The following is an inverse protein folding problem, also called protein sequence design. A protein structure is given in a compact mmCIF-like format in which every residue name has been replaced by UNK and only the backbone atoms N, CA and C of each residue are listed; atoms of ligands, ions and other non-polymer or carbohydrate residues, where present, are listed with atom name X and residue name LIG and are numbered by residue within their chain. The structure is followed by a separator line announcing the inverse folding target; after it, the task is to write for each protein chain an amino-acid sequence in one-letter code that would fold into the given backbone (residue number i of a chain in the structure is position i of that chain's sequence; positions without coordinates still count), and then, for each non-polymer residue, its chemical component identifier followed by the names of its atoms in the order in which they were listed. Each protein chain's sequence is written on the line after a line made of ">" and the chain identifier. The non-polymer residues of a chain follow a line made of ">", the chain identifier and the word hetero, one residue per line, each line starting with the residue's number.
data_IF_205885597426
#
_entry.id   IF_205885597426
#
_cell.length_a   1.000
_cell.length_b   1.000
_cell.length_c   1.000
_cell.angle_alpha   90.00
_cell.angle_beta   90.00
_cell.angle_gamma   90.00
#
_symmetry.space_group_name_H-M   'P 1'
#
loop_
_entity.id
_entity.type
_entity.pdbx_description
1 polymer ?
#
# COMPACT_ATOMS: atom_id res chain seq x y z
N UNK A 1 -10.31 -13.57 29.59
CA UNK A 1 -9.76 -12.02 28.65
C UNK A 1 -10.50 -12.27 27.35
N UNK A 2 -10.68 -10.92 27.43
CA UNK A 2 -11.57 -10.63 26.07
C UNK A 2 -10.79 -10.18 24.71
N UNK A 3 -9.20 -10.31 24.99
CA UNK A 3 -8.60 -9.29 23.76
C UNK A 3 -8.58 -11.35 22.76
N UNK A 4 -9.00 -11.13 21.82
CA UNK A 4 -8.57 -12.52 20.70
C UNK A 4 -6.81 -12.04 20.42
N UNK A 5 -5.98 -11.44 20.18
CA UNK A 5 -4.63 -10.60 19.99
C UNK A 5 -4.30 -11.61 18.52
N UNK A 6 -4.92 -10.72 17.60
CA UNK A 6 -4.73 -11.14 16.46
C UNK A 6 -5.08 -9.99 15.57
N UNK A 7 -4.56 -9.25 14.37
CA UNK A 7 -4.21 -8.08 13.57
C UNK A 7 -4.21 -8.66 12.95
N UNK A 8 -4.64 -7.63 11.18
CA UNK A 8 -4.96 -7.75 9.91
C UNK A 8 -4.41 -6.02 10.28
N UNK A 9 -3.36 -6.22 9.11
CA UNK A 9 -2.25 -4.79 8.70
C UNK A 9 -3.31 -4.57 7.10
N UNK A 10 -3.73 -3.35 6.97
CA UNK A 10 -4.02 -2.83 5.66
C UNK A 10 -3.73 -1.67 5.41
N UNK A 11 -3.72 -1.22 3.46
CA UNK A 11 -3.15 -0.33 3.50
C UNK A 11 -4.01 0.73 3.09
N UNK A 12 -4.30 2.04 3.65
CA UNK A 12 -4.84 3.08 3.60
C UNK A 12 -5.96 3.38 2.92
N UNK A 13 -6.45 2.63 1.46
CA UNK A 13 -7.34 2.80 0.95
C UNK A 13 -8.21 2.10 1.36
N UNK A 14 -7.99 0.76 2.02
CA UNK A 14 -8.46 0.12 2.32
C UNK A 14 -9.86 0.42 3.29
N UNK A 15 -9.61 0.99 4.21
CA UNK A 15 -10.25 1.87 5.16
C UNK A 15 -10.77 3.11 4.62
N UNK A 16 -9.87 3.93 3.91
CA UNK A 16 -10.73 5.34 3.13
C UNK A 16 -9.91 5.38 1.56
N UNK A 17 -11.12 5.08 0.91
CA UNK A 17 -10.85 5.25 -0.57
C UNK A 17 -10.78 6.63 -1.15
N UNK A 18 -11.22 7.46 -0.19
CA UNK A 18 -11.19 8.96 -0.35
C UNK A 18 -9.56 9.43 -0.69
N UNK A 19 -8.46 8.73 0.16
CA UNK A 19 -7.41 8.91 -0.26
C UNK A 19 -6.50 8.13 -1.49
N UNK A 20 -7.05 7.69 -2.26
CA UNK A 20 -6.97 6.88 -3.71
C UNK A 20 -7.00 8.27 -4.54
N UNK A 21 -6.32 8.45 -5.66
CA UNK A 21 -6.01 9.42 -6.83
C UNK A 21 -7.52 9.07 -7.43
N UNK A 22 -8.03 10.59 -7.66
CA UNK A 22 -8.96 10.89 -8.33
C UNK A 22 -8.92 9.90 -9.84
N UNK A 23 -9.97 8.98 -10.49
CA UNK A 23 -11.38 8.78 -9.82
C UNK A 23 -11.38 7.04 -9.71
N UNK A 24 -9.62 6.65 -9.27
CA UNK A 24 -10.20 5.40 -8.99
C UNK A 24 -10.38 4.29 -8.30
N UNK A 25 -11.50 5.10 -7.06
CA UNK A 25 -11.91 4.57 -6.26
C UNK A 25 -13.25 4.08 -6.22
N UNK A 26 -12.96 3.02 -6.11
CA UNK A 26 -14.04 1.55 -6.94
C UNK A 26 -15.38 1.30 -5.51
N UNK A 27 -14.84 1.93 -4.33
CA UNK A 27 -16.31 1.98 -3.00
C UNK A 27 -15.88 3.56 -2.29
N UNK A 28 -17.08 3.80 -1.60
CA UNK A 28 -17.64 5.28 -1.51
C UNK A 28 -16.52 5.23 -0.16
N UNK A 29 -15.42 4.55 0.36
CA UNK A 29 -14.89 4.89 1.66
C UNK A 29 -13.78 3.31 1.77
N UNK A 30 -15.31 2.31 2.51
CA UNK A 30 -14.67 1.19 3.00
C UNK A 30 -14.83 0.15 2.03
N UNK A 31 -13.57 -0.47 1.92
CA UNK A 31 -13.30 -1.69 0.72
C UNK A 31 -14.13 -3.03 2.22
N UNK A 32 -15.70 -3.02 2.25
CA UNK A 32 -16.32 -3.78 2.97
C UNK A 32 -15.80 -5.41 2.77
N UNK A 33 -15.72 -5.32 1.58
CA UNK A 33 -15.17 -7.41 0.99
C UNK A 33 -13.88 -7.87 1.50
N UNK A 34 -12.87 -7.05 2.26
CA UNK A 34 -11.98 -7.48 2.95
C UNK A 34 -12.20 -6.94 4.55
N UNK A 35 -12.73 -5.92 5.29
CA UNK A 35 -13.24 -5.68 6.63
C UNK A 35 -14.11 -6.31 7.20
N UNK A 36 -15.19 -6.73 6.65
CA UNK A 36 -16.48 -7.70 7.17
C UNK A 36 -15.72 -9.00 7.05
N UNK A 37 -14.95 -10.07 6.80
CA UNK A 37 -14.24 -11.05 7.48
C UNK A 37 -13.56 -10.71 8.77
N UNK A 38 -12.99 -9.75 8.90
CA UNK A 38 -12.51 -9.11 9.98
C UNK A 38 -13.24 -9.18 11.51
N UNK A 39 -14.30 -8.21 10.85
CA UNK A 39 -15.08 -7.58 11.99
C UNK A 39 -15.98 -8.70 12.25
N UNK A 40 -16.03 -9.48 11.51
CA UNK A 40 -16.92 -11.41 12.12
C UNK A 40 -15.98 -12.20 13.10
N UNK A 41 -14.89 -12.51 12.65
CA UNK A 41 -13.63 -12.84 13.08
C UNK A 41 -12.97 -12.58 14.47
N UNK A 42 -13.41 -11.22 14.35
CA UNK A 42 -13.26 -10.32 16.02
C UNK A 42 -11.75 -10.04 15.89
N UNK A 43 -10.99 -9.82 14.43
CA UNK A 43 -9.87 -9.18 13.89
C UNK A 43 -9.73 -8.26 14.17
N UNK A 44 -8.76 -7.65 14.96
CA UNK A 44 -8.37 -6.05 15.09
C UNK A 44 -7.60 -5.62 13.99
N UNK A 45 -7.71 -4.28 13.32
CA UNK A 45 -7.00 -3.54 12.85
C UNK A 45 -5.88 -2.82 12.55
N UNK A 46 -4.71 -3.04 12.25
CA UNK A 46 -3.50 -1.66 11.78
C UNK A 46 -4.34 -1.08 10.58
N UNK A 47 -4.02 0.03 10.36
CA UNK A 47 -3.87 0.75 9.19
C UNK A 47 -2.75 1.65 9.05
N UNK A 48 -2.46 1.16 7.41
CA UNK A 48 -0.98 1.66 7.38
C UNK A 48 -1.05 3.36 6.69
N UNK A 49 -0.28 4.16 6.97
CA UNK A 49 -0.75 5.64 5.91
C UNK A 49 -0.29 5.21 4.68
N UNK A 50 -1.05 6.59 3.91
CA UNK A 50 -1.37 6.68 2.40
C UNK A 50 0.78 7.47 2.33
N UNK A 51 1.28 6.45 1.73
CA UNK A 51 2.58 7.54 0.92
C UNK A 51 2.49 8.09 0.16
N UNK A 52 1.37 7.94 -0.78
CA UNK A 52 1.10 8.89 -2.04
C UNK A 52 0.52 9.93 -1.40
N UNK A 53 -0.33 10.10 -0.68
CA UNK A 53 -0.88 11.21 0.37
C UNK A 53 -0.22 12.17 0.66
N UNK A 54 0.31 11.57 1.52
CA UNK A 54 1.70 12.27 2.73
C UNK A 54 2.81 12.84 1.70
N UNK A 55 3.10 12.51 0.64
CA UNK A 55 4.14 12.83 -0.25
C UNK A 55 3.75 13.76 -1.07
N UNK A 56 2.38 13.82 -2.08
CA UNK A 56 2.58 14.45 -3.24
C UNK A 56 0.90 15.32 -2.99
N UNK A 57 0.18 14.78 -1.96
CA UNK A 57 -1.51 15.32 -1.60
C UNK A 57 -2.43 14.98 -2.73
N UNK A 58 -3.54 15.16 -2.37
CA UNK A 58 -4.75 14.34 -3.28
C UNK A 58 -4.69 15.50 -4.44
N UNK A 59 -3.76 16.43 -4.85
CA UNK A 59 -3.75 17.10 -6.53
C UNK A 59 -2.63 16.24 -7.29
N UNK A 60 -2.43 14.97 -6.99
CA UNK A 60 -1.16 14.22 -7.43
C UNK A 60 -1.69 13.50 -9.05
N UNK A 61 -0.90 13.63 -9.56
CA UNK A 61 -0.73 12.46 -10.72
C UNK A 61 -0.61 11.39 -10.53
N UNK A 62 -1.20 10.44 -11.06
CA UNK A 62 -1.42 8.61 -11.65
C UNK A 62 0.23 8.93 -11.97
N UNK A 63 1.10 7.86 -11.18
CA UNK A 63 2.63 7.44 -11.79
C UNK A 63 2.66 5.90 -10.99
N UNK A 64 3.91 5.38 -12.26
CA UNK A 64 4.37 4.29 -12.01
C UNK A 64 5.31 3.96 -11.04
N UNK A 65 5.58 2.85 -10.61
CA UNK A 65 6.87 2.55 -9.48
C UNK A 65 8.16 3.12 -9.94
N UNK A 66 8.72 3.37 -10.75
CA UNK A 66 9.63 3.73 -11.56
C UNK A 66 9.78 5.03 -10.87
N UNK A 67 8.73 5.97 -11.32
CA UNK A 67 9.05 7.45 -10.83
C UNK A 67 8.81 7.85 -9.31
N UNK A 68 8.04 6.64 -8.69
CA UNK A 68 8.30 6.48 -6.97
C UNK A 68 9.38 5.70 -6.24
N UNK A 69 10.15 5.32 -7.48
CA UNK A 69 11.54 4.23 -6.77
C UNK A 69 12.92 5.48 -6.59
N UNK A 70 12.90 6.03 -6.06
CA UNK A 70 14.17 6.82 -6.15
C UNK A 70 14.05 7.20 -4.36
N UNK A 71 15.34 7.52 -4.03
CA UNK A 71 15.71 7.17 -2.72
C UNK A 71 15.09 8.26 -1.54
N UNK A 72 14.94 9.37 -1.89
CA UNK A 72 14.12 10.38 -1.09
C UNK A 72 12.60 10.08 -0.76
N UNK A 73 11.94 9.05 -1.71
CA UNK A 73 10.50 8.39 -1.89
C UNK A 73 10.81 7.08 -0.50
N UNK A 74 11.58 6.35 -0.85
CA UNK A 74 12.08 5.36 -0.27
C UNK A 74 12.10 5.77 1.42
N UNK A 75 12.66 6.65 1.84
CA UNK A 75 12.93 7.18 3.27
C UNK A 75 11.64 7.97 3.34
N UNK A 76 11.22 8.34 3.05
CA UNK A 76 9.77 8.62 3.55
C UNK A 76 9.26 7.42 3.84
N UNK A 77 9.02 6.79 2.77
CA UNK A 77 7.81 5.14 3.32
C UNK A 77 8.62 4.65 5.06
N UNK A 78 9.97 4.54 4.82
CA UNK A 78 10.79 4.14 5.77
C UNK A 78 10.18 4.83 7.21
N UNK A 79 9.80 6.52 7.15
CA UNK A 79 9.64 7.27 7.97
C UNK A 79 8.35 6.49 8.60
N UNK A 80 7.15 6.76 7.53
CA UNK A 80 6.14 6.44 7.78
C UNK A 80 5.74 4.88 8.59
N UNK A 81 6.67 4.04 7.87
CA UNK A 81 6.52 2.77 8.60
C UNK A 81 7.05 1.95 9.52
N UNK A 82 7.96 2.76 10.20
CA UNK A 82 8.86 2.90 11.50
C UNK A 82 7.98 2.51 12.99
N UNK A 83 7.18 3.47 12.76
CA UNK A 83 6.19 3.50 13.96
C UNK A 83 5.37 2.42 14.34
N UNK A 84 4.90 2.30 12.60
CA UNK A 84 3.34 1.22 12.38
C UNK A 84 4.55 0.06 12.63
N UNK A 85 5.25 -0.61 12.18
CA UNK A 85 6.34 -1.71 12.38
C UNK A 85 6.67 -1.87 14.51
N UNK A 86 7.08 -0.62 14.79
CA UNK A 86 7.10 -0.84 16.12
C UNK A 86 6.15 -0.96 16.87
N UNK A 87 5.36 -0.72 16.69
CA UNK A 87 3.91 -0.93 17.19
C UNK A 87 3.68 -2.62 16.73
N UNK A 88 3.84 -3.28 15.70
CA UNK A 88 3.60 -4.55 15.25
C UNK A 88 4.45 -5.57 16.42
N UNK A 89 5.33 -4.86 16.44
CA UNK A 89 6.57 -5.74 17.40
C UNK A 89 6.09 -5.94 18.53
N UNK A 90 6.03 -4.65 19.18
CA UNK A 90 5.00 -4.87 20.55
C UNK A 90 3.83 -5.75 20.90
N UNK A 91 2.77 -5.80 20.10
CA UNK A 91 1.85 -6.43 19.19
C UNK A 91 2.52 -7.83 19.69
N UNK A 92 2.96 -8.24 18.94
CA UNK A 92 4.02 -9.61 18.49
C UNK A 92 4.67 -10.34 19.62
N UNK A 93 5.33 -9.15 20.33
CA UNK A 93 5.66 -9.49 22.11
C UNK A 93 4.94 -9.66 23.18
N UNK A 94 3.89 -9.07 22.88
CA UNK A 94 2.40 -9.67 23.84
C UNK A 94 1.91 -10.61 23.42
N UNK A 95 2.52 -11.55 22.20
CA UNK A 95 1.73 -13.02 21.46
C UNK A 95 0.58 -12.83 20.77
N UNK A 96 0.32 -11.34 20.24
CA UNK A 96 -0.60 -10.76 19.16
C UNK A 96 -0.06 -11.71 17.70
N UNK A 97 -1.28 -12.18 17.22
CA UNK A 97 -1.22 -12.97 15.41
C UNK A 97 -1.33 -11.89 14.86
N UNK A 98 -0.08 -11.16 14.14
CA UNK A 98 0.24 -10.77 12.45
C UNK A 98 -0.66 -11.67 11.63
N UNK A 99 -1.98 -11.70 11.31
CA UNK A 99 -2.34 -12.52 10.62
C UNK A 99 -2.00 -12.41 9.28
N UNK A 100 -1.49 -11.21 8.63
CA UNK A 100 -1.71 -10.73 7.23
C UNK A 100 -1.65 -9.18 7.16
N UNK A 101 -0.72 -8.92 5.73
CA UNK A 101 -0.94 -7.50 5.32
C UNK A 101 -1.47 -7.77 4.16
N UNK A 102 -2.54 -6.63 3.92
CA UNK A 102 -3.60 -6.35 2.82
C UNK A 102 -2.53 -5.49 1.96
N UNK A 103 -2.60 -5.50 0.54
CA UNK A 103 -2.26 -4.09 -0.30
C UNK A 103 -3.83 -4.35 -1.25
N UNK A 104 -3.51 -3.55 -2.53
CA UNK A 104 -3.81 -2.99 -3.90
C UNK A 104 -3.40 -3.62 -4.81
N UNK A 105 -3.55 -4.61 -5.35
CA UNK A 105 -2.58 -4.73 -6.92
C UNK A 105 -2.78 -4.02 -7.30
N UNK A 106 -1.61 -3.75 -8.40
CA UNK A 106 -1.46 -2.44 -9.23
C UNK A 106 -1.01 -0.82 -9.06
N UNK A 107 -0.94 -1.10 -7.98
CA UNK A 107 -0.87 0.28 -6.67
C UNK A 107 0.63 -0.02 -7.25
N UNK A 108 1.20 1.64 -7.01
CA UNK A 108 2.86 1.64 -7.54
C UNK A 108 3.37 1.54 -6.22
N UNK A 109 2.86 1.58 -5.32
CA UNK A 109 3.28 1.67 -3.58
C UNK A 109 2.77 0.29 -2.84
N UNK A 110 1.02 0.16 -3.17
CA UNK A 110 0.82 -0.99 -1.79
C UNK A 110 0.70 -2.14 -3.01
N UNK A 111 0.83 -2.14 -4.20
CA UNK A 111 1.00 -3.51 -4.94
C UNK A 111 1.61 -4.68 -4.31
N UNK A 112 0.80 -6.18 -4.16
CA UNK A 112 1.86 -7.24 -3.93
C UNK A 112 2.31 -8.12 -4.40
N UNK A 113 1.29 -8.58 -5.79
CA UNK A 113 1.48 -9.48 -6.62
C UNK A 113 1.97 -8.79 -7.89
N UNK A 114 1.29 -7.40 -8.12
CA UNK A 114 1.26 -6.90 -9.05
C UNK A 114 1.78 -5.31 -9.01
N UNK A 115 2.53 -4.48 -9.73
CA UNK A 115 2.36 -2.86 -9.75
C UNK A 115 2.42 -2.40 -11.25
N UNK A 116 2.15 -1.40 -11.42
CA UNK A 116 2.14 -0.74 -12.82
C UNK A 116 3.37 0.15 -13.13
N UNK A 117 3.77 0.25 -14.11
CA UNK A 117 5.22 0.20 -15.01
C UNK A 117 5.39 1.15 -16.43
N UNK A 118 6.24 2.17 -16.41
CA UNK A 118 6.36 2.29 -18.10
C UNK A 118 6.13 3.58 -18.39
N UNK A 119 6.01 4.31 -17.30
CA UNK A 119 5.45 5.83 -17.56
C UNK A 119 7.22 6.66 -17.83
N UNK A 120 7.32 7.39 -18.71
CA UNK A 120 8.83 7.62 -18.84
C UNK A 120 8.97 9.64 -18.04
N UNK A 121 7.51 9.96 -18.17
CA UNK A 121 7.71 11.46 -17.43
C UNK A 121 7.56 12.90 -19.07
N UNK A 122 7.84 13.85 -18.08
CA UNK A 122 7.81 14.48 -19.16
C UNK A 122 7.11 15.84 -18.88
N UNK A 123 6.58 16.79 -20.03
CA UNK A 123 5.60 18.02 -19.82
C UNK A 123 4.30 18.40 -20.53
N UNK A 124 3.62 18.53 -19.71
CA UNK A 124 2.33 18.02 -20.79
C UNK A 124 1.99 18.68 -21.84
N UNK A 125 2.61 19.68 -21.88
CA UNK A 125 3.09 20.45 -23.39
C UNK A 125 4.00 20.21 -23.98
N UNK A 126 4.94 19.25 -23.64
CA UNK A 126 6.23 18.71 -24.32
C UNK A 126 5.78 17.49 -25.91
N UNK A 127 6.98 17.37 -26.00
CA UNK A 127 6.88 16.50 -27.23
C UNK A 127 6.29 15.01 -27.24
N UNK A 128 6.41 14.11 -25.87
CA UNK A 128 5.81 13.00 -24.98
C UNK A 128 4.18 13.07 -25.29
N UNK A 129 3.50 12.21 -26.06
CA UNK A 129 2.12 12.60 -25.97
C UNK A 129 1.30 11.64 -25.09
N UNK A 130 -0.14 11.85 -24.58
CA UNK A 130 -0.39 10.86 -23.77
C UNK A 130 -0.63 9.64 -24.31
N UNK A 131 -1.45 9.29 -25.80
CA UNK A 131 -0.83 7.71 -26.25
C UNK A 131 0.54 7.13 -26.16
N UNK A 132 1.51 7.98 -26.31
CA UNK A 132 3.00 7.09 -25.87
C UNK A 132 2.83 6.79 -24.18
N UNK A 133 2.51 7.39 -23.36
CA UNK A 133 2.94 6.90 -22.24
C UNK A 133 1.61 6.13 -21.90
N UNK A 134 0.26 6.14 -22.68
CA UNK A 134 -0.15 4.79 -22.03
C UNK A 134 -0.47 3.95 -23.39
N UNK A 135 0.85 3.90 -24.21
CA UNK A 135 1.14 2.70 -24.89
C UNK A 135 2.63 1.64 -24.41
N UNK A 136 2.78 2.38 -23.02
CA UNK A 136 3.88 2.12 -22.31
C UNK A 136 3.86 1.46 -20.94
N UNK A 137 2.44 1.86 -20.82
CA UNK A 137 1.87 1.36 -19.17
C UNK A 137 1.93 -0.20 -19.59
N UNK A 138 2.36 -0.75 -18.29
CA UNK A 138 2.57 -1.92 -18.09
C UNK A 138 2.27 -2.98 -17.01
N UNK A 139 1.67 -3.66 -16.88
CA UNK A 139 1.21 -4.05 -15.44
C UNK A 139 2.09 -5.51 -15.40
N UNK A 140 3.02 -5.55 -14.49
CA UNK A 140 4.19 -6.49 -14.19
C UNK A 140 4.20 -7.22 -12.79
N UNK A 141 5.06 -8.37 -12.55
CA UNK A 141 4.61 -9.38 -11.13
C UNK A 141 5.86 -8.77 -10.27
N UNK A 142 5.15 -7.71 -9.05
CA UNK A 142 6.14 -7.62 -8.20
C UNK A 142 5.54 -6.72 -7.31
N UNK A 143 5.87 -5.94 -5.91
CA UNK A 143 5.31 -5.29 -4.76
C UNK A 143 6.04 -3.91 -5.41
N UNK A 144 4.97 -3.26 -4.70
CA UNK A 144 4.86 -1.51 -4.70
C UNK A 144 6.13 -0.74 -3.81
N UNK A 145 6.29 0.17 -3.79
CA UNK A 145 7.87 0.60 -3.45
C UNK A 145 7.69 0.34 -1.82
N UNK A 146 6.28 1.12 -1.30
CA UNK A 146 5.74 1.30 0.23
C UNK A 146 5.72 -0.28 0.85
N UNK A 147 5.31 -1.11 0.20
CA UNK A 147 4.99 -2.60 0.34
C UNK A 147 6.79 -3.23 0.41
N UNK A 148 7.53 -3.14 -0.54
CA UNK A 148 9.20 -3.34 -0.11
C UNK A 148 9.38 -3.05 0.95
N UNK A 149 9.81 -1.73 1.34
CA UNK A 149 10.14 -1.29 2.45
C UNK A 149 9.28 -1.81 3.54
N UNK A 150 7.95 -2.14 3.40
CA UNK A 150 7.18 -2.46 4.62
C UNK A 150 7.76 -3.77 4.86
N UNK A 151 8.04 -4.61 4.18
CA UNK A 151 8.45 -6.24 4.26
C UNK A 151 9.49 -6.05 4.66
N UNK A 152 10.65 -5.34 4.25
CA UNK A 152 12.40 -5.22 4.47
C UNK A 152 11.92 -4.87 6.32
N UNK A 153 11.35 -3.65 6.44
CA UNK A 153 11.54 -3.16 8.22
C UNK A 153 10.81 -4.87 8.69
N UNK A 154 9.66 -5.02 8.41
CA UNK A 154 9.01 -6.29 9.28
C UNK A 154 10.08 -7.28 9.31
N UNK A 155 10.89 -7.89 8.71
CA UNK A 155 12.05 -8.76 8.26
C UNK A 155 13.10 -8.20 9.35
N UNK A 156 13.71 -7.31 9.06
CA UNK A 156 14.61 -6.66 10.05
C UNK A 156 13.65 -6.52 11.23
N UNK A 157 13.28 -6.72 11.40
CA UNK A 157 12.53 -6.87 13.27
C UNK A 157 11.86 -8.12 13.57
N UNK A 158 12.02 -9.10 12.86
CA UNK A 158 11.59 -10.20 13.24
C UNK A 158 10.26 -10.49 13.12
N UNK A 159 9.95 -10.20 12.27
CA UNK A 159 8.38 -9.89 12.32
C UNK A 159 7.84 -10.81 10.83
N UNK A 160 6.72 -12.03 10.60
CA UNK A 160 6.37 -12.19 9.42
C UNK A 160 5.22 -12.36 9.41
N UNK A 161 4.76 -12.31 8.20
CA UNK A 161 2.79 -12.35 8.14
C UNK A 161 2.77 -12.32 6.78
N UNK A 162 1.82 -13.18 5.97
CA UNK A 162 1.45 -13.31 4.52
C UNK A 162 1.39 -11.85 3.75
N UNK A 163 1.47 -11.38 2.84
CA UNK A 163 0.86 -10.27 2.06
C UNK A 163 -0.31 -10.93 1.10
N UNK A 164 -1.40 -10.29 0.92
CA UNK A 164 -1.96 -10.58 0.17
C UNK A 164 -2.94 -9.23 -0.39
N UNK A 165 -3.72 -9.04 -1.48
CA UNK A 165 -4.65 -7.94 -2.17
C UNK A 165 -5.28 -8.08 -2.58
N UNK A 166 -6.32 -7.16 -2.32
CA UNK A 166 -7.39 -6.75 -3.31
C UNK A 166 -6.95 -6.56 -4.88
N UNK A 167 -7.39 -7.12 -5.66
CA UNK A 167 -7.44 -7.09 -7.25
C UNK A 167 -8.68 -6.17 -7.62
N UNK A 168 -8.37 -5.00 -8.26
CA UNK A 168 -9.42 -4.38 -8.90
C UNK A 168 -9.00 -3.82 -10.38
N UNK A 169 -8.13 -4.94 -10.98
CA UNK A 169 -8.28 -5.58 -12.79
C UNK A 169 -9.99 -5.88 -13.33
#
# INVERSE_FOLDING_TARGET
>A
MHRKKRVMVVCHCILNANAKIHPLARTAGIYQEVIAPCLEKGVGLVQLPCPELSYLGMKRWGMTKEQYDVPAFRAHCRTLLTPVVDQLKLLADDGCTIEGVVGMDGSPNCGVRKTCTGYTGGEIAGSTTLPDQMANLAMVKGMGIFFEELSALMQENGLCAPFDAVDES
#
